data_IF_722229854166
#
_entry.id   IF_722229854166
#
_cell.length_a   1.000
_cell.length_b   1.000
_cell.length_c   1.000
_cell.angle_alpha   90.00
_cell.angle_beta   90.00
_cell.angle_gamma   90.00
#
_symmetry.space_group_name_H-M   'P 1'
#
loop_
_entity.id
_entity.type
_entity.pdbx_description
1 polymer ?
#
# COMPACT_ATOMS: atom_id res chain seq x y z
N UNK A 1 -7.49 23.10 2.60
CA UNK A 1 -6.20 23.08 1.80
C UNK A 1 -5.28 23.15 2.38
N UNK A 2 -4.96 24.97 3.08
CA UNK A 2 -3.32 24.42 3.94
C UNK A 2 -3.75 23.12 5.10
N UNK A 3 -4.78 22.63 5.99
CA UNK A 3 -4.60 21.61 6.42
C UNK A 3 -4.02 20.50 6.09
N UNK A 4 -4.60 19.54 5.09
CA UNK A 4 -4.17 19.08 4.70
C UNK A 4 -2.83 18.71 3.96
N UNK A 5 -2.60 20.19 2.88
CA UNK A 5 -1.06 20.45 3.17
C UNK A 5 0.22 19.80 3.98
N UNK A 6 -0.53 20.54 5.69
CA UNK A 6 0.69 20.89 6.44
C UNK A 6 0.75 19.20 7.09
N UNK A 7 -1.15 17.96 7.06
CA UNK A 7 -0.44 17.16 7.54
C UNK A 7 0.24 16.00 6.69
N UNK A 8 0.09 16.19 5.27
CA UNK A 8 1.36 15.61 4.11
C UNK A 8 2.41 16.14 5.03
N UNK A 9 3.04 17.36 4.77
CA UNK A 9 4.62 17.71 5.35
C UNK A 9 4.35 17.05 6.68
N UNK A 10 4.19 17.16 8.02
CA UNK A 10 4.32 16.51 9.12
C UNK A 10 4.11 14.70 8.48
N UNK A 11 3.39 14.20 8.59
CA UNK A 11 3.77 12.61 7.99
C UNK A 11 4.43 12.41 7.17
N UNK A 12 5.65 13.17 5.96
CA UNK A 12 6.82 12.60 5.62
C UNK A 12 7.51 13.14 6.17
N UNK A 13 7.67 14.10 7.19
CA UNK A 13 8.87 14.11 8.28
C UNK A 13 8.71 13.23 9.23
N UNK A 14 7.55 12.86 9.65
CA UNK A 14 7.76 11.36 10.55
C UNK A 14 8.18 10.04 9.79
N UNK A 15 7.89 10.15 9.00
CA UNK A 15 8.09 8.86 8.27
C UNK A 15 9.79 9.19 7.75
N UNK A 16 10.48 10.11 7.60
CA UNK A 16 11.69 10.58 7.41
C UNK A 16 12.21 10.40 8.77
N UNK A 17 12.15 10.79 9.98
CA UNK A 17 12.80 10.67 11.20
C UNK A 17 12.39 9.38 11.70
N UNK A 18 11.98 8.79 11.15
CA UNK A 18 11.77 7.26 11.46
C UNK A 18 12.49 6.22 11.02
N UNK A 19 12.67 6.77 9.41
CA UNK A 19 13.75 6.06 8.93
C UNK A 19 13.22 4.84 7.66
N UNK A 20 11.43 5.14 7.24
CA UNK A 20 10.78 4.51 6.65
C UNK A 20 11.65 5.05 4.81
N UNK A 21 12.28 6.65 4.71
CA UNK A 21 12.73 6.20 3.45
C UNK A 21 14.11 6.01 3.46
N UNK A 22 15.01 5.89 4.05
CA UNK A 22 16.34 4.79 4.36
C UNK A 22 15.82 3.18 4.27
N UNK A 23 15.18 2.92 5.19
CA UNK A 23 14.37 1.07 4.48
C UNK A 23 14.34 1.02 3.08
N UNK A 24 12.86 2.06 2.29
CA UNK A 24 12.48 2.27 1.19
C UNK A 24 13.76 1.83 0.41
N UNK A 25 14.67 2.73 0.50
CA UNK A 25 16.08 3.12 -0.51
C UNK A 25 16.72 2.09 -0.48
N UNK A 26 17.07 1.10 0.58
CA UNK A 26 17.70 -0.26 0.91
C UNK A 26 16.92 -0.89 0.28
N UNK A 27 15.52 -1.37 0.06
CA UNK A 27 14.57 -2.40 -0.03
C UNK A 27 15.09 -2.04 -1.82
N UNK A 28 15.04 -1.16 -2.25
CA UNK A 28 15.07 -0.61 -3.69
C UNK A 28 16.20 -1.14 -4.47
N UNK A 29 16.90 -1.02 -3.50
CA UNK A 29 18.52 -1.21 -3.97
C UNK A 29 18.82 -2.78 -3.87
N UNK A 30 18.76 -3.46 -3.24
CA UNK A 30 18.46 -4.99 -2.54
C UNK A 30 17.16 -5.71 -3.81
N UNK A 31 16.26 -5.16 -3.96
CA UNK A 31 15.36 -5.63 -5.01
C UNK A 31 16.10 -5.40 -6.37
N UNK A 32 16.64 -4.23 -6.76
CA UNK A 32 17.26 -3.77 -7.98
C UNK A 32 18.39 -4.68 -8.58
N UNK A 33 19.10 -4.96 -7.55
CA UNK A 33 20.42 -6.31 -7.60
C UNK A 33 20.10 -7.64 -7.84
N UNK A 34 18.97 -7.52 -6.98
CA UNK A 34 18.29 -8.82 -7.29
C UNK A 34 17.93 -9.69 -8.91
N UNK A 35 17.03 -8.54 -9.06
CA UNK A 35 16.60 -8.78 -10.12
C UNK A 35 17.54 -8.42 -11.53
N UNK A 36 17.93 -7.90 -11.54
CA UNK A 36 18.93 -7.15 -12.34
C UNK A 36 20.06 -8.58 -13.21
N UNK A 37 20.08 -9.81 -11.42
CA UNK A 37 20.73 -10.83 -12.54
C UNK A 37 19.85 -11.83 -13.18
N UNK A 38 18.85 -11.32 -12.94
CA UNK A 38 17.62 -12.60 -13.76
C UNK A 38 17.47 -12.01 -15.57
N UNK A 39 17.79 -13.13 -16.19
CA UNK A 39 17.25 -12.18 -17.53
C UNK A 39 15.93 -11.65 -18.06
N UNK A 40 16.37 -11.25 -19.34
CA UNK A 40 15.26 -10.06 -19.79
C UNK A 40 13.77 -10.52 -20.06
N UNK A 41 13.58 -11.45 -20.59
CA UNK A 41 12.34 -12.29 -20.71
C UNK A 41 11.74 -12.70 -19.71
N UNK A 42 12.24 -13.17 -18.37
CA UNK A 42 12.21 -13.69 -16.81
C UNK A 42 11.17 -12.07 -16.29
N UNK A 43 11.85 -11.01 -16.46
CA UNK A 43 11.18 -9.94 -16.05
C UNK A 43 10.26 -9.36 -16.08
N UNK A 44 9.73 -9.61 -16.96
CA UNK A 44 8.22 -8.84 -17.33
C UNK A 44 7.38 -9.27 -16.59
N UNK A 45 7.42 -10.70 -16.65
CA UNK A 45 6.39 -11.76 -15.97
C UNK A 45 6.35 -11.67 -14.50
N UNK A 46 7.63 -11.34 -13.46
CA UNK A 46 8.10 -11.44 -13.22
C UNK A 46 8.03 -10.07 -11.70
N UNK A 47 7.98 -9.10 -12.34
CA UNK A 47 7.82 -7.20 -12.01
C UNK A 47 6.22 -6.77 -11.52
N UNK A 48 5.41 -7.18 -12.07
CA UNK A 48 4.13 -7.39 -11.78
C UNK A 48 4.28 -7.84 -9.92
N UNK A 49 4.32 -9.38 -9.93
CA UNK A 49 4.05 -9.53 -8.91
C UNK A 49 4.64 -9.32 -7.99
N UNK A 50 6.16 -8.92 -8.26
CA UNK A 50 7.30 -8.64 -7.30
C UNK A 50 6.99 -7.49 -6.88
N UNK A 51 6.66 -6.27 -7.39
CA UNK A 51 6.15 -5.51 -7.11
C UNK A 51 4.33 -5.37 -6.28
N UNK A 52 4.18 -5.61 -6.10
CA UNK A 52 2.70 -5.61 -5.24
C UNK A 52 3.01 -6.64 -4.51
N UNK A 53 4.15 -7.65 -4.32
CA UNK A 53 4.34 -8.37 -3.00
C UNK A 53 5.48 -7.30 -2.04
N UNK A 54 6.22 -6.48 -2.97
CA UNK A 54 6.94 -5.03 -2.61
C UNK A 54 6.03 -4.20 -1.48
N UNK A 55 4.63 -3.65 -1.77
CA UNK A 55 3.81 -3.26 -1.28
C UNK A 55 3.03 -3.84 -0.34
N UNK A 56 3.15 -4.78 -0.11
CA UNK A 56 2.67 -5.33 1.34
C UNK A 56 3.48 -4.82 2.18
N UNK A 57 5.05 -4.68 2.30
CA UNK A 57 5.76 -4.40 2.94
C UNK A 57 5.60 -2.36 3.01
N UNK A 58 5.77 -1.96 2.02
CA UNK A 58 6.31 -0.60 1.89
C UNK A 58 4.73 0.60 2.25
N UNK A 59 3.34 -0.34 2.39
CA UNK A 59 2.49 0.18 2.49
C UNK A 59 1.74 -0.63 3.53
N UNK A 60 1.29 -1.74 3.62
CA UNK A 60 0.62 -2.24 4.57
C UNK A 60 1.29 -2.58 5.85
N UNK A 61 2.65 -2.72 5.94
CA UNK A 61 3.18 -2.79 7.26
C UNK A 61 3.74 -1.46 7.56
N UNK A 62 4.66 -0.57 6.72
CA UNK A 62 4.31 0.75 6.82
C UNK A 62 3.21 1.83 7.83
N UNK A 63 1.90 1.53 7.18
CA UNK A 63 1.15 2.16 7.70
C UNK A 63 0.91 2.07 9.47
N UNK A 64 1.04 0.29 9.33
CA UNK A 64 0.77 -0.28 10.51
C UNK A 64 2.21 -0.03 11.79
N UNK A 65 3.25 0.12 11.26
CA UNK A 65 4.34 0.39 11.93
C UNK A 65 4.22 2.32 12.35
N UNK A 66 3.82 2.63 11.43
CA UNK A 66 3.65 4.37 11.58
C UNK A 66 2.48 4.91 13.01
N UNK A 67 1.14 4.09 12.56
CA UNK A 67 0.03 3.90 13.55
C UNK A 67 0.60 3.56 14.92
N UNK A 68 1.25 2.51 15.50
CA UNK A 68 1.80 2.43 16.55
C UNK A 68 2.88 3.00 17.22
N UNK A 69 3.74 3.91 16.22
CA UNK A 69 4.62 4.53 16.46
C UNK A 69 3.81 5.54 17.22
N UNK A 70 3.06 6.63 16.25
CA UNK A 70 2.29 7.24 16.47
C UNK A 70 1.25 7.40 18.06
N UNK A 71 0.77 5.99 18.26
CA UNK A 71 0.56 5.67 19.58
C UNK A 71 1.34 5.66 20.70
N UNK A 72 2.56 5.22 20.63
CA UNK A 72 3.46 4.89 21.46
C UNK A 72 3.81 6.69 21.86
N UNK A 73 4.03 7.57 20.89
CA UNK A 73 4.55 8.55 20.94
C UNK A 73 3.33 9.56 21.31
N UNK A 74 2.48 9.20 21.60
CA UNK A 74 1.23 9.70 21.91
C UNK A 74 0.55 10.97 21.13
N UNK A 75 1.18 10.67 20.08
CA UNK A 75 1.06 11.96 18.98
C UNK A 75 -0.65 11.71 17.96
N UNK A 76 -1.25 10.18 18.44
CA UNK A 76 -2.52 10.06 18.00
C UNK A 76 -3.63 10.69 19.02
N UNK A 77 -3.32 10.76 20.54
CA UNK A 77 -4.10 11.24 21.69
C UNK A 77 -4.07 12.83 21.49
N UNK A 78 -2.75 13.04 20.80
CA UNK A 78 -2.80 14.76 20.73
C UNK A 78 -3.76 15.09 19.50
N UNK A 79 -3.87 14.38 18.25
CA UNK A 79 -4.50 14.82 16.88
C UNK A 79 -6.28 14.99 17.48
N UNK A 80 -6.58 13.73 18.73
CA UNK A 80 -7.78 14.37 19.04
C UNK A 80 -8.20 15.67 19.78
N UNK A 81 -7.25 16.20 20.29
CA UNK A 81 -7.09 17.76 20.72
C UNK A 81 -7.00 18.44 19.83
N UNK A 82 -6.54 18.72 18.42
CA UNK A 82 -6.22 19.33 17.34
C UNK A 82 -7.68 19.17 16.47
N UNK A 83 -8.15 20.36 15.81
CA UNK A 83 -9.08 20.30 15.11
C UNK A 83 -9.16 19.41 13.66
N UNK A 84 -7.48 18.56 13.58
CA UNK A 84 -7.84 17.74 12.34
C UNK A 84 -8.31 16.90 11.74
N UNK A 85 -9.49 16.58 10.68
CA UNK A 85 -10.19 15.96 10.49
C UNK A 85 -9.81 14.74 10.30
N UNK A 86 -10.31 13.31 10.52
CA UNK A 86 -9.91 11.96 9.88
C UNK A 86 -9.58 11.82 8.40
N UNK A 87 -10.41 12.63 7.70
CA UNK A 87 -10.26 12.51 6.53
C UNK A 87 -8.93 12.99 5.96
N UNK A 88 -8.08 14.28 6.66
CA UNK A 88 -7.22 14.80 6.65
C UNK A 88 -5.88 13.88 6.99
N UNK A 89 -6.17 13.02 8.05
CA UNK A 89 -5.20 12.73 8.28
C UNK A 89 -4.74 11.52 7.49
N UNK A 90 -6.06 10.62 7.75
CA UNK A 90 -6.09 9.07 6.91
C UNK A 90 -5.17 9.65 5.33
N UNK A 91 -5.79 10.72 4.79
CA UNK A 91 -5.54 11.57 3.08
C UNK A 91 -3.63 11.48 3.06
N UNK A 92 -3.64 12.10 4.26
CA UNK A 92 -2.11 12.33 4.41
C UNK A 92 -1.41 10.86 4.35
N UNK A 93 -1.48 10.38 5.55
CA UNK A 93 -0.56 8.65 5.53
C UNK A 93 -1.05 8.22 3.85
N UNK A 94 -2.19 7.88 3.11
CA UNK A 94 -2.06 7.17 2.04
C UNK A 94 -1.71 8.20 0.70
N UNK A 95 -1.49 9.68 0.66
CA UNK A 95 -0.49 9.83 -0.33
C UNK A 95 0.98 9.80 0.12
N UNK A 96 1.60 9.93 0.79
CA UNK A 96 2.97 9.96 1.59
C UNK A 96 2.92 8.46 1.03
N UNK A 97 2.16 7.35 1.73
CA UNK A 97 2.82 5.91 1.34
C UNK A 97 2.84 5.41 -0.02
N UNK A 98 1.81 6.57 -0.73
CA UNK A 98 1.49 5.94 -1.91
C UNK A 98 2.96 7.07 -3.24
N UNK A 99 3.17 7.90 -2.82
CA UNK A 99 4.06 8.44 -3.14
C UNK A 99 5.65 8.01 -3.21
N UNK A 100 5.69 7.48 -1.75
CA UNK A 100 7.25 6.58 -1.27
C UNK A 100 7.03 5.55 -2.57
N UNK A 101 5.82 4.40 -2.27
CA UNK A 101 5.75 3.50 -3.41
C UNK A 101 6.42 3.64 -4.85
N UNK A 102 4.95 5.21 -5.08
CA UNK A 102 5.75 5.30 -6.39
C UNK A 102 7.41 5.71 -6.52
N UNK A 103 7.93 6.27 -6.17
CA UNK A 103 9.12 6.82 -6.31
C UNK A 103 9.89 5.30 -5.92
N UNK A 104 9.96 4.76 -5.22
CA UNK A 104 10.76 3.19 -4.88
C UNK A 104 10.57 2.20 -6.38
N UNK A 105 9.26 1.71 -6.29
CA UNK A 105 9.05 0.80 -7.21
C UNK A 105 9.20 1.46 -8.63
N UNK A 106 8.84 2.89 -9.17
CA UNK A 106 9.74 3.15 -10.41
C UNK A 106 11.04 2.90 -10.65
N UNK A 107 11.87 3.49 -9.37
CA UNK A 107 13.55 3.16 -9.49
C UNK A 107 13.55 2.14 -9.87
N UNK A 108 13.17 0.81 -8.84
CA UNK A 108 13.37 -0.29 -9.35
C UNK A 108 12.73 -1.04 -11.07
N UNK A 109 11.75 -0.54 -11.48
CA UNK A 109 11.67 -0.56 -12.50
C UNK A 109 12.72 -0.16 -13.56
N UNK A 110 12.90 0.99 -13.48
CA UNK A 110 13.91 1.59 -14.43
C UNK A 110 15.22 1.23 -14.25
N UNK A 111 15.69 0.85 -13.03
CA UNK A 111 16.72 0.23 -13.12
C UNK A 111 16.87 -1.03 -13.24
N UNK A 112 15.61 -2.35 -13.66
CA UNK A 112 15.95 -3.56 -13.97
C UNK A 112 15.50 -3.87 -14.99
N UNK A 113 14.33 -2.93 -15.46
CA UNK A 113 14.01 -2.94 -17.14
C UNK A 113 14.48 -2.09 -17.77
N UNK A 114 14.72 -0.71 -17.49
CA UNK A 114 14.25 0.41 -18.48
C UNK A 114 13.34 1.23 -18.73
N UNK A 115 13.16 1.59 -19.84
CA UNK A 115 12.57 2.39 -20.06
C UNK A 115 11.12 2.01 -20.64
N UNK A 116 11.56 0.88 -20.85
CA UNK A 116 10.97 -0.48 -22.35
C UNK A 116 9.27 -0.39 -21.57
N UNK A 117 8.60 0.15 -20.48
CA UNK A 117 7.47 0.01 -20.01
C UNK A 117 6.23 1.00 -19.96
N UNK A 118 5.31 0.93 -19.93
CA UNK A 118 4.49 1.62 -20.49
C UNK A 118 3.70 2.16 -18.70
N UNK A 119 4.75 3.35 -18.29
CA UNK A 119 4.44 4.42 -17.22
C UNK A 119 2.75 4.48 -16.51
N UNK A 120 1.92 4.40 -17.53
CA UNK A 120 1.10 5.19 -17.28
C UNK A 120 -0.11 4.38 -16.19
N UNK A 121 -0.03 2.56 -16.69
CA UNK A 121 -0.81 1.51 -16.27
C UNK A 121 -0.22 1.11 -15.15
N UNK A 122 0.88 1.22 -15.04
CA UNK A 122 2.44 0.81 -14.02
C UNK A 122 1.72 1.54 -13.05
N UNK A 123 2.15 2.99 -12.87
CA UNK A 123 1.50 3.94 -11.83
C UNK A 123 0.37 3.67 -11.50
N UNK A 124 -1.16 3.86 -12.05
CA UNK A 124 -2.43 3.31 -11.47
C UNK A 124 -2.58 2.19 -10.82
N UNK A 125 -2.13 0.75 -11.58
CA UNK A 125 -1.66 -0.13 -10.60
C UNK A 125 -1.10 -0.45 -9.51
N UNK A 126 0.15 0.30 -8.96
CA UNK A 126 0.90 0.59 -8.11
C UNK A 126 0.09 1.92 -7.09
N UNK A 127 -0.47 2.44 -7.63
CA UNK A 127 -1.19 3.60 -6.78
C UNK A 127 -2.50 3.02 -6.20
N UNK A 128 -3.21 2.50 -7.27
CA UNK A 128 -4.65 1.76 -6.36
C UNK A 128 -4.16 0.47 -5.68
N UNK A 129 -3.13 -0.35 -5.66
CA UNK A 129 -2.53 -1.17 -4.83
C UNK A 129 -1.96 -0.90 -3.26
N UNK A 130 -1.40 0.37 -3.74
CA UNK A 130 -0.94 0.87 -2.63
C UNK A 130 -2.25 1.53 -1.54
N UNK A 131 -3.10 2.02 -2.34
CA UNK A 131 -3.88 2.50 -1.07
C UNK A 131 -5.32 1.58 -0.42
N UNK A 132 -4.89 0.40 -1.42
CA UNK A 132 -6.28 -1.00 -1.20
C UNK A 132 -5.29 -1.39 0.30
N UNK A 133 -3.94 -1.89 0.10
CA UNK A 133 -2.87 -1.91 1.04
C UNK A 133 -2.57 -1.18 2.27
N UNK A 134 -2.57 0.12 2.27
CA UNK A 134 -2.28 1.32 2.83
C UNK A 134 -4.12 0.98 4.33
N UNK A 135 -4.88 0.81 3.02
CA UNK A 135 -6.23 0.98 4.27
C UNK A 135 -6.34 -0.34 4.73
N UNK A 136 -6.25 -1.28 4.50
CA UNK A 136 -6.06 -2.68 4.82
C UNK A 136 -5.12 -3.05 6.28
N UNK A 137 -4.00 -1.91 5.81
CA UNK A 137 -3.22 -2.40 7.09
C UNK A 137 -3.20 -1.18 7.87
N UNK A 138 -4.08 -0.58 7.70
CA UNK A 138 -4.77 0.52 8.63
C UNK A 138 -5.62 -0.37 9.60
N UNK A 139 -6.90 -0.71 8.99
CA UNK A 139 -7.68 -1.41 9.61
C UNK A 139 -7.24 -2.71 10.20
N UNK A 140 -6.22 -3.19 9.84
CA UNK A 140 -5.26 -4.27 10.60
C UNK A 140 -4.92 -3.88 11.72
N UNK A 141 -4.27 -2.53 11.53
CA UNK A 141 -3.58 -2.36 13.10
C UNK A 141 -4.62 -1.33 14.16
N UNK A 142 -5.48 -0.67 13.85
CA UNK A 142 -5.84 -0.01 14.19
C UNK A 142 -6.53 -0.24 15.63
N UNK A 143 -6.47 -1.84 15.55
CA UNK A 143 -6.91 -2.35 17.07
C UNK A 143 -5.94 -2.51 18.13
N UNK A 144 -5.06 -2.52 18.12
CA UNK A 144 -3.69 -3.07 18.86
C UNK A 144 -2.89 -2.04 19.33
N UNK A 145 -2.13 -1.99 20.12
CA UNK A 145 -1.66 -0.62 20.53
C UNK A 145 0.19 -1.02 20.82
N UNK A 146 0.75 -2.11 20.56
CA UNK A 146 2.06 -2.88 20.52
C UNK A 146 1.78 -3.70 19.32
N UNK A 147 3.31 -3.37 18.65
CA UNK A 147 3.74 -4.20 18.01
C UNK A 147 3.90 -5.87 17.62
N UNK A 148 4.13 -6.17 18.62
CA UNK A 148 4.08 -7.80 19.83
C UNK A 148 2.42 -8.16 19.57
N UNK A 149 1.84 -7.76 19.26
CA UNK A 149 0.46 -8.59 19.33
C UNK A 149 -0.37 -8.09 18.03
N UNK A 150 0.21 -6.76 17.55
CA UNK A 150 -0.33 -6.65 15.73
C UNK A 150 0.79 -7.81 15.00
N UNK A 151 1.61 -8.14 15.25
CA UNK A 151 2.57 -8.68 14.08
C UNK A 151 2.12 -10.28 13.66
N UNK A 152 1.42 -10.99 14.30
CA UNK A 152 1.44 -12.27 14.17
C UNK A 152 0.21 -12.21 13.58
N UNK A 153 -1.04 -11.52 14.29
CA UNK A 153 -3.14 -11.28 13.30
C UNK A 153 -2.36 -10.76 11.89
N UNK A 154 -1.38 -9.63 11.45
CA UNK A 154 -0.99 -8.74 10.40
C UNK A 154 -0.72 -9.80 9.06
N UNK A 155 0.21 -10.93 9.64
CA UNK A 155 0.77 -11.66 8.44
C UNK A 155 -1.07 -12.70 8.09
N UNK A 156 -1.80 -12.96 8.43
CA UNK A 156 -3.37 -14.03 8.17
C UNK A 156 -3.76 -12.72 7.42
N UNK A 157 -3.20 -11.16 7.83
CA UNK A 157 -4.36 -10.55 6.69
C UNK A 157 -3.61 -10.17 5.64
N UNK A 158 -2.54 -9.73 5.80
CA UNK A 158 -1.10 -9.59 4.89
C UNK A 158 -1.32 -11.16 3.70
N UNK A 159 -1.09 -12.30 4.09
CA UNK A 159 -1.17 -13.52 3.49
C UNK A 159 -2.73 -13.41 2.58
N UNK A 160 -3.40 -13.09 3.20
CA UNK A 160 -4.94 -13.48 2.59
C UNK A 160 -4.92 -12.06 1.43
N UNK A 161 -4.12 -11.13 1.67
CA UNK A 161 -4.25 -9.79 0.43
C UNK A 161 -3.17 -10.57 -0.19
N UNK A 162 -2.41 -11.05 -0.07
CA UNK A 162 -1.33 -11.59 -1.43
C UNK A 162 -1.67 -13.02 -1.79
N UNK A 163 -3.05 -13.73 -1.73
CA UNK A 163 -3.64 -14.67 -2.22
C UNK A 163 -3.32 -14.55 -3.82
N UNK A 164 -4.00 -13.77 -4.81
CA UNK A 164 -3.52 -13.44 -5.55
C UNK A 164 -1.99 -13.82 -6.56
N UNK A 165 -0.88 -13.39 -5.55
CA UNK A 165 0.34 -13.56 -6.14
C UNK A 165 0.40 -15.14 -6.27
N UNK A 166 0.21 -15.85 -5.34
CA UNK A 166 0.32 -17.05 -5.50
C UNK A 166 -0.64 -17.55 -6.83
N UNK A 167 -1.82 -17.06 -7.21
CA UNK A 167 -2.80 -17.51 -8.18
C UNK A 167 -1.88 -17.42 -9.64
N UNK A 168 -1.19 -16.42 -9.29
CA UNK A 168 -0.49 -15.77 -10.37
C UNK A 168 1.08 -16.58 -10.80
N UNK A 169 1.69 -16.52 -9.66
CA UNK A 169 2.72 -17.28 -10.14
C UNK A 169 2.48 -19.14 -10.03
N UNK A 170 1.57 -19.54 -9.50
CA UNK A 170 1.02 -20.71 -9.78
C UNK A 170 0.38 -20.95 -11.22
N UNK A 171 0.04 -20.09 -11.86
CA UNK A 171 -0.69 -20.14 -12.76
C UNK A 171 -1.90 -20.56 -12.56
N UNK A 172 -2.61 -20.50 -11.64
CA UNK A 172 -3.93 -20.95 -11.65
C UNK A 172 -5.19 -19.88 -11.96
N UNK A 173 -5.65 -19.57 -13.05
CA UNK A 173 -7.00 -18.83 -13.75
C UNK A 173 -8.17 -19.35 -13.36
N UNK A 174 -9.02 -18.86 -12.06
CA UNK A 174 -9.91 -19.39 -11.90
C UNK A 174 -10.35 -18.15 -11.34
N UNK A 175 -12.26 -17.90 -12.02
CA UNK A 175 -12.78 -17.09 -11.84
C UNK A 175 -12.88 -16.36 -10.48
N UNK A 176 -12.63 -17.06 -9.62
CA UNK A 176 -12.68 -16.98 -8.06
C UNK A 176 -11.87 -15.65 -7.62
N UNK A 177 -10.56 -15.39 -8.26
CA UNK A 177 -9.45 -14.69 -8.35
C UNK A 177 -9.94 -13.14 -8.79
N UNK A 178 -10.91 -13.40 -9.44
CA UNK A 178 -11.08 -11.73 -9.89
C UNK A 178 -12.28 -10.95 -8.98
N UNK A 179 -12.29 -12.42 -7.92
CA UNK A 179 -13.31 -11.49 -6.52
C UNK A 179 -12.45 -10.81 -5.37
N UNK A 180 -11.25 -10.96 -5.78
CA UNK A 180 -10.38 -10.44 -4.80
C UNK A 180 -9.92 -8.65 -5.15
N UNK A 181 -9.54 -7.95 -4.30
CA UNK A 181 -9.45 -6.89 -4.15
C UNK A 181 -8.22 -6.41 -5.00
N UNK A 182 -6.85 -6.80 -4.45
CA UNK A 182 -5.63 -6.69 -5.67
C UNK A 182 -5.60 -7.39 -6.84
N UNK A 183 -6.60 -8.64 -7.18
CA UNK A 183 -6.66 -8.63 -8.71
C UNK A 183 -6.88 -7.88 -9.85
N UNK A 184 -7.67 -6.71 -9.50
CA UNK A 184 -7.63 -5.70 -10.39
C UNK A 184 -6.54 -5.00 -10.10
N UNK A 185 -5.82 -4.50 -9.28
CA UNK A 185 -4.68 -3.51 -9.45
C UNK A 185 -3.41 -4.68 -9.98
N UNK A 186 -3.52 -5.53 -9.98
CA UNK A 186 -2.37 -6.66 -10.36
C UNK A 186 -2.81 -6.55 -11.96
N UNK A 187 -3.72 -6.66 -12.30
CA UNK A 187 -3.85 -6.41 -14.29
C UNK A 187 -3.08 -5.30 -14.35
N UNK A 188 -3.42 -4.28 -14.06
CA UNK A 188 -3.28 -3.02 -14.32
C UNK A 188 -1.55 -3.30 -13.97
N UNK A 189 -1.10 -3.59 -13.01
CA UNK A 189 0.69 -3.47 -13.23
C UNK A 189 1.02 -4.64 -14.62
N UNK A 190 0.19 -5.64 -14.64
CA UNK A 190 0.76 -6.43 -15.79
C UNK A 190 0.72 -5.92 -17.02
N UNK A 191 -0.38 -4.27 -17.52
CA UNK A 191 -0.27 -3.91 -18.12
C UNK A 191 0.66 -2.84 -18.21
N UNK A 192 1.45 -3.05 -17.26
CA UNK A 192 3.23 -2.21 -17.76
C UNK A 192 3.77 -2.60 -18.89
N UNK A 193 3.85 -3.95 -18.88
CA UNK A 193 4.70 -4.81 -19.36
C UNK A 193 3.94 -5.98 -20.66
N UNK A 194 2.49 -5.93 -20.76
CA UNK A 194 1.86 -6.57 -21.74
C UNK A 194 0.58 -5.62 -22.28
N UNK A 195 0.07 -6.04 -23.03
CA UNK A 195 -1.15 -5.48 -23.80
C UNK A 195 -2.33 -6.68 -22.96
N UNK A 196 -3.28 -5.69 -22.51
CA UNK A 196 -4.76 -5.71 -21.92
C UNK A 196 -5.89 -5.61 -22.52
N UNK A 197 -7.21 -6.37 -22.48
CA UNK A 197 -8.02 -6.40 -23.75
C UNK A 197 -8.84 -5.00 -22.69
N UNK A 198 -9.50 -4.50 -23.13
CA UNK A 198 -10.57 -2.88 -22.69
C UNK A 198 -11.21 -3.58 -21.65
N UNK A 199 -12.05 -4.42 -21.82
CA UNK A 199 -12.72 -4.66 -20.26
C UNK A 199 -12.06 -5.17 -19.41
N UNK A 200 -11.00 -5.27 -19.43
CA UNK A 200 -9.97 -5.78 -17.89
C UNK A 200 -9.82 -4.65 -17.73
N UNK A 201 -9.47 -3.39 -18.53
CA UNK A 201 -9.33 -2.02 -17.97
C UNK A 201 -10.29 -1.59 -17.48
N UNK A 202 -11.74 -1.71 -17.68
CA UNK A 202 -13.14 -1.35 -17.05
C UNK A 202 -13.14 -1.92 -15.96
N UNK A 203 -13.04 -3.10 -15.56
CA UNK A 203 -13.09 -4.01 -14.86
C UNK A 203 -11.90 -3.47 -13.31
N UNK A 204 -10.90 -3.43 -14.17
CA UNK A 204 -9.66 -3.30 -12.96
C UNK A 204 -9.77 -1.94 -12.88
N UNK A 205 -10.53 -0.72 -13.03
CA UNK A 205 -10.48 0.66 -12.69
C UNK A 205 -11.69 0.61 -11.78
N UNK A 206 -12.96 0.27 -12.24
CA UNK A 206 -14.24 0.23 -11.32
C UNK A 206 -13.93 -0.76 -9.99
N UNK A 207 -13.33 -1.79 -10.50
CA UNK A 207 -13.51 -2.84 -8.90
C UNK A 207 -12.35 -2.62 -8.00
N UNK A 208 -11.25 -1.97 -8.24
CA UNK A 208 -10.14 -1.14 -7.64
C UNK A 208 -10.49 0.08 -6.93
N UNK A 209 -11.63 1.17 -7.79
CA UNK A 209 -12.19 2.22 -7.29
C UNK A 209 -13.60 1.47 -6.17
N UNK A 210 -14.26 0.42 -6.29
CA UNK A 210 -15.05 0.35 -5.13
C UNK A 210 -14.27 -0.42 -4.14
N UNK A 211 -13.22 -0.94 -4.23
CA UNK A 211 -12.60 -1.64 -2.84
C UNK A 211 -11.97 -0.55 -2.22
N UNK A 212 -11.31 0.37 -2.82
CA UNK A 212 -10.52 1.91 -2.40
C UNK A 212 -11.58 2.35 -0.86
N UNK A 213 -13.04 2.78 -1.97
CA UNK A 213 -13.99 3.16 -1.37
C UNK A 213 -14.36 2.15 -0.32
N UNK A 214 -14.66 1.08 -0.06
CA UNK A 214 -15.31 0.03 0.75
C UNK A 214 -14.41 0.81 1.75
N UNK A 215 -12.61 0.19 1.35
CA UNK A 215 -11.54 -0.09 2.52
C UNK A 215 -11.65 1.69 3.25
N UNK A 216 -11.51 2.57 2.63
CA UNK A 216 -11.69 3.88 2.75
C UNK A 216 -12.83 4.09 4.17
N UNK A 217 -14.01 3.85 3.72
CA UNK A 217 -15.33 3.96 4.51
C UNK A 217 -15.35 3.16 5.69
N UNK A 218 -14.81 1.82 5.59
CA UNK A 218 -14.42 0.93 7.05
C UNK A 218 -13.45 1.66 7.85
N UNK A 219 -12.18 2.07 7.51
CA UNK A 219 -10.92 2.63 7.94
C UNK A 219 -11.75 3.88 8.81
N UNK A 220 -12.58 4.76 7.78
CA UNK A 220 -13.14 6.22 8.66
C UNK A 220 -14.08 5.41 10.12
N UNK A 221 -14.69 4.56 9.92
CA UNK A 221 -15.59 4.24 10.64
C UNK A 221 -14.74 3.50 12.00
N UNK A 222 -13.53 2.44 11.78
CA UNK A 222 -13.04 2.03 13.12
C UNK A 222 -12.36 3.28 13.29
N UNK A 223 -11.57 4.20 12.65
CA UNK A 223 -10.83 5.29 13.50
C UNK A 223 -11.73 5.95 14.18
N UNK A 224 -12.88 6.36 14.08
CA UNK A 224 -13.81 7.14 15.42
C UNK A 224 -13.85 5.98 16.37
N UNK A 225 -14.27 4.61 16.39
CA UNK A 225 -14.35 3.87 17.33
C UNK A 225 -13.30 3.35 18.22
N UNK A 226 -11.98 3.49 17.41
CA UNK A 226 -11.07 2.99 18.52
C UNK A 226 -10.40 4.20 18.19
N UNK A 227 -10.33 5.11 17.67
CA UNK A 227 -9.26 6.39 18.74
C UNK A 227 -9.95 7.25 18.75
N UNK A 228 -10.95 7.68 18.82
CA UNK A 228 -12.02 8.84 19.39
C UNK A 228 -12.95 8.53 20.37
N UNK A 229 -13.66 7.18 20.50
CA UNK A 229 -14.15 6.63 21.51
C UNK A 229 -13.64 5.86 22.27
N UNK A 230 -12.61 5.05 21.75
CA UNK A 230 -11.35 4.53 22.84
C UNK A 230 -10.96 5.21 24.15
N UNK A 231 -10.68 6.38 23.81
CA UNK A 231 -9.69 7.34 24.79
C UNK A 231 -10.38 8.50 25.32
N UNK A 232 -11.49 7.66 25.36
CA UNK A 232 -12.86 8.11 26.69
C UNK A 232 -12.67 7.09 27.77
N UNK A 233 -11.87 6.08 28.00
CA UNK A 233 -12.10 5.57 28.99
C UNK A 233 -10.84 4.85 29.24
N UNK A 234 -9.97 5.83 30.09
CA UNK A 234 -8.76 5.80 31.07
C UNK A 234 -8.47 6.35 31.78
#
# INVERSE_FOLDING_TARGET
MKRLQTAIRWDATLQFRNGFYYAAILVAAIWSLLLRQLPADKLAWLLPGAILGNLLINTFYFIGGLLLLEKDEGTLTAQIVTPLRTRDYLAAKLVTLTLLSLLENSLIALITYGWAFRFLPFALGLTLASVIFALAGFLAVIRYDAINEYLLPSMLYGGGLTLPLIAYFGGWQHWLVYLHPLQAPLLLLQAGWSTIAIWQWIYALLYAALWVAVAYILSQRAFHHFVVTGSGVH
#
